data_IF_706821942914
#
_entry.id   IF_706821942914
#
_cell.length_a   1.000
_cell.length_b   1.000
_cell.length_c   1.000
_cell.angle_alpha   90.00
_cell.angle_beta   90.00
_cell.angle_gamma   90.00
#
_symmetry.space_group_name_H-M   'P 1'
#
loop_
_entity.id
_entity.type
_entity.pdbx_description
1 polymer ?
#
# COMPACT_ATOMS: atom_id res chain seq x y z
N UNK A 1 8.46 -4.89 -29.36
CA UNK A 1 8.25 -5.05 -27.99
C UNK A 1 9.00 -6.02 -27.00
N UNK A 2 10.03 -5.68 -25.89
CA UNK A 2 10.99 -6.09 -25.12
C UNK A 2 10.55 -6.98 -24.84
N UNK A 3 10.06 -8.30 -25.27
CA UNK A 3 9.82 -9.76 -24.36
C UNK A 3 10.72 -10.06 -23.14
N UNK A 4 11.21 -9.19 -22.43
CA UNK A 4 12.37 -9.62 -21.36
C UNK A 4 11.29 -9.51 -20.12
N UNK A 5 11.86 -10.73 -19.70
CA UNK A 5 11.21 -10.84 -17.80
C UNK A 5 12.27 -10.25 -16.90
N UNK A 6 11.66 -8.60 -16.20
CA UNK A 6 12.48 -8.69 -15.28
C UNK A 6 12.04 -9.06 -14.23
N UNK A 7 12.84 -9.55 -13.01
CA UNK A 7 12.00 -9.67 -12.28
C UNK A 7 13.06 -9.10 -11.10
N UNK A 8 11.74 -8.35 -9.88
CA UNK A 8 12.44 -7.72 -9.16
C UNK A 8 12.72 -8.33 -7.38
N UNK A 9 13.79 -7.87 -7.56
CA UNK A 9 13.97 -8.16 -5.70
C UNK A 9 13.56 -7.42 -4.58
N UNK A 10 12.57 -7.29 -3.47
CA UNK A 10 11.94 -6.61 -2.37
C UNK A 10 12.53 -7.31 -1.37
N UNK A 11 12.72 -6.47 -0.23
CA UNK A 11 13.06 -6.59 1.12
C UNK A 11 11.60 -7.79 1.59
N UNK A 12 10.52 -7.39 1.81
CA UNK A 12 9.01 -8.12 1.56
C UNK A 12 8.20 -7.82 0.07
N UNK A 13 7.51 -8.52 -0.05
CA UNK A 13 6.42 -7.94 -0.95
C UNK A 13 5.25 -8.42 -0.41
N UNK A 14 4.23 -7.59 0.16
CA UNK A 14 2.62 -7.82 0.98
C UNK A 14 1.49 -8.13 -0.97
N UNK A 15 1.52 -9.35 -0.46
CA UNK A 15 0.88 -9.57 -2.07
C UNK A 15 -0.81 -10.00 -1.92
N UNK A 16 -1.68 -9.47 -0.61
CA UNK A 16 -2.39 -9.42 -0.86
C UNK A 16 -3.46 -10.95 -1.09
N UNK A 17 -2.93 -11.52 -0.79
CA UNK A 17 -3.03 -13.00 -1.27
C UNK A 17 -2.65 -13.93 0.14
N UNK A 18 -3.97 -14.74 0.53
CA UNK A 18 -4.33 -15.48 1.62
C UNK A 18 -2.95 -16.44 2.07
N UNK A 19 -2.98 -17.15 0.80
CA UNK A 19 -2.18 -18.80 0.44
C UNK A 19 -0.83 -18.30 0.21
N UNK A 20 -0.48 -16.95 -0.02
CA UNK A 20 0.97 -16.69 -0.05
C UNK A 20 0.78 -15.43 0.41
N UNK A 21 0.95 -14.57 1.55
CA UNK A 21 0.55 -13.36 2.24
C UNK A 21 2.10 -12.51 1.64
N UNK A 22 3.02 -12.98 1.98
CA UNK A 22 4.24 -12.67 1.64
C UNK A 22 5.33 -12.88 0.54
N UNK A 23 6.15 -12.69 0.16
CA UNK A 23 7.09 -13.02 -0.75
C UNK A 23 8.26 -12.22 -1.26
N UNK A 24 9.59 -12.49 -1.51
CA UNK A 24 10.79 -11.82 -1.98
C UNK A 24 10.82 -11.34 -3.24
N UNK A 25 10.37 -12.06 -4.45
CA UNK A 25 10.35 -11.53 -6.06
C UNK A 25 9.40 -11.17 -6.87
N UNK A 26 8.85 -10.85 -7.21
CA UNK A 26 8.50 -10.36 -8.38
C UNK A 26 8.54 -10.15 -10.09
N UNK A 27 8.11 -11.44 -10.81
CA UNK A 27 8.09 -11.51 -12.28
C UNK A 27 7.52 -10.24 -13.12
N UNK A 28 7.51 -9.20 -14.11
CA UNK A 28 7.38 -8.13 -14.75
C UNK A 28 7.61 -8.71 -16.22
N UNK A 29 6.93 -8.91 -17.02
CA UNK A 29 6.84 -8.76 -18.79
C UNK A 29 5.67 -7.98 -18.84
N UNK A 30 6.36 -7.40 -20.38
CA UNK A 30 5.01 -6.59 -20.74
C UNK A 30 4.20 -5.40 -20.33
N UNK A 31 4.75 -4.93 -18.69
CA UNK A 31 4.07 -4.35 -17.84
C UNK A 31 2.68 -4.92 -17.49
N UNK A 32 2.93 -6.26 -17.35
CA UNK A 32 1.96 -7.40 -16.52
C UNK A 32 2.88 -8.08 -15.42
N UNK A 33 2.18 -8.49 -14.33
CA UNK A 33 3.16 -9.61 -13.09
C UNK A 33 2.95 -11.22 -13.87
N UNK A 34 3.83 -11.60 -13.75
CA UNK A 34 3.67 -13.03 -14.40
C UNK A 34 3.64 -13.94 -12.93
N UNK A 35 4.15 -13.41 -12.03
CA UNK A 35 4.27 -14.11 -10.62
C UNK A 35 5.15 -13.31 -9.71
N UNK A 36 4.97 -13.94 -8.01
CA UNK A 36 5.34 -13.09 -7.20
C UNK A 36 5.72 -14.56 -6.12
N UNK A 37 6.56 -14.34 -5.60
CA UNK A 37 7.21 -15.63 -4.91
C UNK A 37 8.72 -15.84 -4.41
N UNK A 38 9.32 -16.68 -4.64
CA UNK A 38 11.19 -16.68 -4.27
C UNK A 38 11.39 -16.33 -5.88
N UNK A 39 12.50 -16.71 -5.94
CA UNK A 39 13.71 -16.29 -6.78
C UNK A 39 13.59 -17.49 -7.64
N UNK A 40 13.59 -18.83 -6.83
CA UNK A 40 13.64 -20.10 -7.31
C UNK A 40 12.47 -20.40 -7.76
N UNK A 41 11.54 -19.88 -7.58
CA UNK A 41 9.48 -19.93 -8.41
C UNK A 41 9.16 -19.30 -9.90
N UNK A 42 10.52 -18.03 -9.65
CA UNK A 42 10.11 -16.90 -10.94
C UNK A 42 11.26 -17.45 -11.54
N UNK A 43 12.12 -18.22 -11.58
CA UNK A 43 13.25 -18.36 -12.96
C UNK A 43 12.62 -19.25 -13.64
N UNK A 44 11.50 -19.70 -13.39
CA UNK A 44 10.81 -21.13 -14.12
C UNK A 44 10.28 -20.39 -15.39
N UNK A 45 10.44 -18.72 -15.32
CA UNK A 45 9.64 -18.33 -16.64
C UNK A 45 10.52 -17.92 -18.07
N UNK A 46 11.45 -18.24 -17.69
CA UNK A 46 12.49 -18.32 -19.11
C UNK A 46 13.50 -17.43 -18.24
N UNK A 47 14.70 -16.54 -19.54
CA UNK A 47 15.48 -16.02 -19.57
C UNK A 47 14.63 -14.30 -18.90
N UNK A 48 15.60 -14.34 -17.92
CA UNK A 48 15.18 -12.70 -16.81
C UNK A 48 16.33 -11.78 -16.67
N UNK A 49 16.17 -10.48 -16.24
CA UNK A 49 17.43 -9.91 -15.96
C UNK A 49 16.96 -9.62 -14.41
N UNK A 50 17.70 -9.51 -13.31
CA UNK A 50 17.66 -9.34 -12.00
C UNK A 50 17.82 -8.15 -11.65
N UNK A 51 16.47 -7.16 -11.25
CA UNK A 51 16.43 -6.15 -10.18
C UNK A 51 16.62 -5.83 -9.37
N UNK A 52 17.51 -4.94 -8.79
CA UNK A 52 17.70 -4.73 -7.40
C UNK A 52 17.01 -3.57 -6.45
N UNK A 53 16.49 -2.69 -6.86
CA UNK A 53 16.66 -1.47 -6.54
C UNK A 53 15.65 -1.28 -5.79
N UNK A 54 14.70 -2.53 -5.35
CA UNK A 54 13.98 -2.40 -4.03
C UNK A 54 14.03 -3.40 -3.33
N UNK A 55 15.38 -3.75 -3.07
CA UNK A 55 15.72 -4.79 -2.44
C UNK A 55 15.90 -4.44 -0.58
N UNK A 56 15.86 -3.11 -0.57
CA UNK A 56 15.72 -3.29 1.00
C UNK A 56 14.16 -2.03 1.01
N UNK A 57 13.46 -2.47 0.17
CA UNK A 57 12.14 -1.73 0.58
C UNK A 57 10.90 -3.06 0.22
N UNK A 58 9.64 -2.57 1.11
CA UNK A 58 8.31 -3.11 1.13
C UNK A 58 7.62 -2.76 -0.23
N UNK A 59 7.68 -3.76 -1.01
CA UNK A 59 6.83 -3.66 -2.34
C UNK A 59 4.86 -4.01 -1.78
N UNK A 60 4.33 -3.56 -2.52
CA UNK A 60 2.87 -3.94 -2.00
C UNK A 60 2.02 -3.48 -3.37
N UNK A 61 1.05 -3.77 -3.58
CA UNK A 61 -0.20 -3.37 -4.20
C UNK A 61 -0.71 -1.90 -4.33
N UNK A 62 -0.79 -1.38 -5.92
CA UNK A 62 -1.55 -0.05 -5.46
C UNK A 62 -2.69 0.16 -4.54
N UNK A 63 -3.18 1.18 -3.99
CA UNK A 63 -4.28 1.47 -3.23
C UNK A 63 -5.41 1.33 -4.24
N UNK A 64 -6.42 0.63 -3.92
CA UNK A 64 -7.57 0.38 -4.68
C UNK A 64 -8.62 1.39 -3.98
N UNK A 65 -9.06 2.29 -4.39
CA UNK A 65 -10.53 3.00 -3.78
C UNK A 65 -11.44 2.99 -3.92
N UNK A 66 -12.22 2.50 -3.17
CA UNK A 66 -13.49 2.65 -3.31
C UNK A 66 -14.52 3.83 -3.01
N UNK A 67 -14.31 4.75 -1.89
CA UNK A 67 -14.42 5.95 -1.51
C UNK A 67 -13.21 6.10 -0.50
N UNK A 68 -13.21 7.09 -0.26
CA UNK A 68 -12.16 7.84 0.50
C UNK A 68 -12.61 9.44 0.11
N UNK A 69 -11.84 9.94 1.50
CA UNK A 69 -12.03 11.48 1.47
C UNK A 69 -10.57 11.93 2.64
N UNK A 70 -9.58 11.91 0.94
CA UNK A 70 -7.83 11.78 1.78
C UNK A 70 -7.47 12.89 2.12
N UNK A 71 -8.34 14.34 2.04
CA UNK A 71 -7.91 15.23 2.93
C UNK A 71 -8.35 14.99 4.53
N UNK A 72 -9.23 14.66 4.74
CA UNK A 72 -10.15 14.00 6.20
C UNK A 72 -8.90 13.60 7.06
N UNK A 73 -7.85 13.01 6.31
CA UNK A 73 -6.53 12.31 7.27
C UNK A 73 -6.01 13.82 7.95
N UNK A 74 -6.02 15.18 7.37
CA UNK A 74 -4.86 16.28 7.48
C UNK A 74 -5.64 17.16 8.69
N UNK A 75 -6.70 17.35 8.67
CA UNK A 75 -7.75 17.52 10.11
C UNK A 75 -7.03 17.32 11.42
N UNK A 76 -6.66 16.18 11.05
CA UNK A 76 -6.27 15.97 13.13
C UNK A 76 -4.63 15.94 13.41
N UNK A 77 -3.74 17.08 12.45
CA UNK A 77 -2.82 17.92 12.76
C UNK A 77 -3.57 19.50 13.35
N UNK A 78 -4.73 19.63 13.73
CA UNK A 78 -5.45 20.41 14.48
C UNK A 78 -6.71 20.34 14.99
N UNK A 79 -7.08 21.39 16.22
CA UNK A 79 -8.15 21.36 16.70
C UNK A 79 -9.58 21.26 15.72
N UNK A 80 -10.03 19.60 16.53
CA UNK A 80 -11.22 19.46 16.00
C UNK A 80 -12.43 19.86 16.08
N UNK A 81 -13.09 21.13 15.71
CA UNK A 81 -13.85 21.73 15.72
C UNK A 81 -15.45 21.31 14.64
N UNK A 82 -15.73 19.81 14.46
CA UNK A 82 -16.80 19.00 13.91
C UNK A 82 -17.88 19.64 14.81
N UNK A 83 -18.96 19.63 13.51
CA UNK A 83 -20.28 19.33 13.98
C UNK A 83 -21.36 17.94 14.79
N UNK A 84 -20.41 16.90 14.14
CA UNK A 84 -20.29 15.47 14.72
C UNK A 84 -19.06 15.11 15.36
N UNK A 85 -19.61 14.66 16.48
CA UNK A 85 -18.35 13.52 17.22
C UNK A 85 -17.69 12.23 16.47
N UNK A 86 -16.79 12.45 16.35
CA UNK A 86 -15.36 11.58 15.44
C UNK A 86 -14.15 10.87 16.56
N UNK A 87 -13.98 10.12 16.01
CA UNK A 87 -12.60 9.36 16.82
C UNK A 87 -11.57 10.02 15.08
N UNK A 88 -10.57 10.06 16.45
CA UNK A 88 -8.81 10.21 15.85
C UNK A 88 -8.29 8.98 14.86
N UNK A 89 -7.04 8.75 14.23
CA UNK A 89 -6.36 7.67 14.37
C UNK A 89 -6.14 6.75 15.28
N UNK A 90 -5.75 7.67 16.41
CA UNK A 90 -5.54 7.04 17.92
C UNK A 90 -6.59 6.29 18.59
N UNK A 91 -7.28 6.42 18.19
CA UNK A 91 -8.78 6.27 18.87
C UNK A 91 -9.44 6.90 19.55
N UNK A 92 -8.99 8.09 20.26
CA UNK A 92 -9.42 9.28 20.82
C UNK A 92 -10.49 10.01 20.32
N UNK A 93 -12.13 9.76 21.28
CA UNK A 93 -13.03 10.81 21.03
C UNK A 93 -12.98 11.92 21.31
N UNK A 94 -13.69 12.58 19.98
CA UNK A 94 -13.58 13.96 19.73
C UNK A 94 -14.87 14.38 19.61
N UNK A 95 -15.67 15.23 20.62
CA UNK A 95 -17.27 15.27 20.46
C UNK A 95 -17.48 16.57 19.52
N UNK A 96 -18.94 16.69 19.63
CA UNK A 96 -19.54 17.39 18.49
C UNK A 96 -19.35 19.07 19.10
N UNK A 97 -19.34 19.93 18.85
CA UNK A 97 -19.36 21.05 19.19
C UNK A 97 -20.88 21.49 18.07
N UNK A 98 -22.07 22.47 18.68
CA UNK A 98 -23.04 22.53 18.03
C UNK A 98 -23.79 23.73 18.11
N UNK A 99 -22.72 24.58 18.51
CA UNK A 99 -22.80 26.24 18.50
C UNK A 99 -21.54 27.00 19.20
N UNK A 100 -21.60 28.06 19.16
CA UNK A 100 -20.49 28.53 19.23
C UNK A 100 -20.08 28.90 20.76
N UNK A 101 -20.82 28.64 21.79
CA UNK A 101 -20.03 28.62 23.06
C UNK A 101 -19.82 27.55 23.36
N UNK A 102 -19.79 26.32 23.05
CA UNK A 102 -19.01 25.30 23.01
C UNK A 102 -17.56 25.37 21.99
N UNK A 103 -17.23 26.27 21.18
CA UNK A 103 -16.22 26.74 20.46
C UNK A 103 -14.82 27.16 20.81
N UNK A 104 -15.83 28.11 21.65
CA UNK A 104 -14.51 29.51 22.58
C UNK A 104 -14.59 28.81 24.13
#
# INVERSE_FOLDING_TARGET
>A
MNNKTIIFQAKTIITMNSYLPEATHVAVRDGKILGVGSLEDLQKWGEFELNQQFADKVLMPGFVEGHCHAPEGQIWDHTYLGFFGRRDPEGNWHSELKNMDEVL
#
